data_IF_136085009794
#
_entry.id   IF_136085009794
#
_cell.length_a   1.000
_cell.length_b   1.000
_cell.length_c   1.000
_cell.angle_alpha   90.00
_cell.angle_beta   90.00
_cell.angle_gamma   90.00
#
_symmetry.space_group_name_H-M   'P 1'
#
loop_
_entity.id
_entity.type
_entity.pdbx_description
1 polymer ?
#
# COMPACT_ATOMS: atom_id res chain seq x y z
N UNK A 1 3.07 -57.71 20.94
CA UNK A 1 2.71 -57.07 19.48
C UNK A 1 1.97 -56.02 19.59
N UNK A 2 0.52 -55.85 20.87
CA UNK A 2 -0.42 -54.76 20.89
C UNK A 2 0.24 -53.64 21.90
N UNK A 3 1.54 -53.96 22.41
CA UNK A 3 1.88 -52.49 23.76
C UNK A 3 3.28 -51.83 22.60
N UNK A 4 3.52 -52.76 21.56
CA UNK A 4 4.34 -52.09 20.21
C UNK A 4 3.73 -51.58 19.97
N UNK A 5 2.26 -51.81 19.35
CA UNK A 5 1.67 -50.90 18.28
C UNK A 5 1.16 -49.61 19.19
N UNK A 6 0.80 -49.75 20.24
CA UNK A 6 0.27 -48.73 21.14
C UNK A 6 1.07 -47.70 21.29
N UNK A 7 2.51 -48.13 21.50
CA UNK A 7 3.64 -46.80 21.78
C UNK A 7 4.10 -46.31 20.47
N UNK A 8 3.60 -47.07 19.20
CA UNK A 8 4.40 -46.58 17.66
C UNK A 8 3.13 -45.78 17.64
N UNK A 9 1.65 -45.63 18.10
CA UNK A 9 0.67 -44.72 17.91
C UNK A 9 0.62 -43.36 18.38
N UNK A 10 1.21 -43.19 20.14
CA UNK A 10 1.20 -42.18 20.60
C UNK A 10 2.85 -41.29 20.16
N UNK A 11 3.92 -41.75 19.81
CA UNK A 11 4.62 -41.37 18.93
C UNK A 11 4.41 -40.30 17.83
N UNK A 12 3.49 -41.26 17.08
CA UNK A 12 2.75 -41.07 15.73
C UNK A 12 2.04 -39.44 16.14
N UNK A 13 1.09 -39.23 16.96
CA UNK A 13 0.74 -38.73 17.28
C UNK A 13 0.79 -37.42 17.90
N UNK A 14 2.03 -37.67 18.92
CA UNK A 14 2.45 -36.56 18.89
C UNK A 14 3.39 -35.73 18.29
N UNK A 15 4.13 -36.45 17.64
CA UNK A 15 4.61 -36.00 16.16
C UNK A 15 3.94 -35.27 14.86
N UNK A 16 2.64 -35.47 15.01
CA UNK A 16 1.58 -34.49 14.31
C UNK A 16 1.23 -33.59 14.74
N UNK A 17 1.27 -33.48 16.38
CA UNK A 17 0.39 -32.44 17.26
C UNK A 17 1.66 -31.31 17.20
N UNK A 18 2.89 -31.95 17.17
CA UNK A 18 3.90 -30.75 17.33
C UNK A 18 4.25 -30.12 15.64
N UNK A 19 3.55 -30.47 14.76
CA UNK A 19 3.80 -30.29 13.41
C UNK A 19 2.39 -29.35 13.50
N UNK A 20 1.13 -29.89 13.89
CA UNK A 20 -0.03 -29.24 14.04
C UNK A 20 0.10 -27.38 15.23
N UNK A 21 0.94 -27.38 15.99
CA UNK A 21 1.14 -26.38 16.77
C UNK A 21 1.83 -25.16 15.98
N UNK A 22 2.18 -25.28 15.18
CA UNK A 22 2.54 -23.84 14.23
C UNK A 22 4.12 -23.20 14.38
N UNK A 23 4.59 -24.95 13.24
CA UNK A 23 6.02 -23.83 13.10
C UNK A 23 5.73 -22.65 11.85
N UNK A 24 5.17 -21.57 12.57
CA UNK A 24 4.74 -20.31 11.74
C UNK A 24 6.65 -20.33 10.84
N UNK A 25 6.76 -20.36 9.52
CA UNK A 25 7.75 -20.80 8.72
C UNK A 25 7.59 -19.03 8.15
N UNK A 26 8.08 -18.19 9.00
CA UNK A 26 7.94 -16.83 8.08
C UNK A 26 8.93 -16.91 7.02
N UNK A 27 8.35 -16.75 5.79
CA UNK A 27 9.08 -16.88 4.59
C UNK A 27 9.60 -15.39 4.58
N UNK A 28 10.58 -14.69 4.72
CA UNK A 28 11.27 -13.59 4.22
C UNK A 28 10.65 -12.99 3.05
N UNK A 29 9.78 -12.17 2.57
CA UNK A 29 9.49 -11.62 1.47
C UNK A 29 10.89 -10.78 0.73
N UNK A 30 11.36 -11.19 0.07
CA UNK A 30 12.31 -10.81 -1.03
C UNK A 30 11.59 -9.50 -1.54
N UNK A 31 10.81 -8.41 -1.17
CA UNK A 31 10.32 -7.33 -1.34
C UNK A 31 10.86 -6.70 -1.65
N UNK A 32 12.22 -6.12 -2.77
CA UNK A 32 12.27 -4.97 -2.67
C UNK A 32 11.63 -3.59 -2.47
N UNK A 33 11.90 -2.75 -1.43
CA UNK A 33 10.74 -1.57 -1.01
C UNK A 33 10.72 -0.73 -2.26
N UNK A 34 8.97 -0.54 -2.77
CA UNK A 34 9.31 0.45 -3.75
C UNK A 34 9.90 1.81 -3.09
N UNK A 35 10.37 2.41 -4.63
CA UNK A 35 11.11 3.43 -4.20
C UNK A 35 10.63 4.66 -3.82
N UNK A 36 11.47 5.70 -2.92
CA UNK A 36 10.49 6.69 -1.92
C UNK A 36 10.22 7.71 -2.49
N UNK A 37 9.63 8.77 -2.35
CA UNK A 37 9.74 9.93 -2.55
C UNK A 37 11.23 10.67 -2.50
N UNK A 38 11.58 11.52 -3.14
CA UNK A 38 12.58 12.22 -2.62
C UNK A 38 12.04 13.68 -2.46
N UNK A 39 12.83 14.36 -1.48
CA UNK A 39 12.04 16.26 -1.41
C UNK A 39 10.69 16.14 -1.06
N UNK A 40 9.80 15.06 -1.12
CA UNK A 40 8.29 15.42 -0.84
C UNK A 40 8.36 15.29 0.95
N UNK A 41 7.47 16.42 1.26
CA UNK A 41 7.05 16.45 2.56
C UNK A 41 5.75 15.82 2.32
N UNK A 42 4.47 15.69 3.17
CA UNK A 42 3.14 15.06 3.09
C UNK A 42 2.62 15.51 4.56
N UNK A 43 1.39 16.11 4.47
CA UNK A 43 0.65 16.72 5.83
C UNK A 43 -0.79 15.15 5.64
N UNK A 44 -0.85 15.19 6.52
CA UNK A 44 -2.45 14.11 6.43
C UNK A 44 -3.46 14.99 7.23
N UNK A 45 -4.43 15.52 6.21
CA UNK A 45 -5.27 16.30 6.43
C UNK A 45 -6.80 15.26 7.23
N UNK A 46 -6.97 14.32 6.59
CA UNK A 46 -8.12 13.63 6.99
C UNK A 46 -7.74 11.54 6.35
N UNK A 47 -8.44 10.94 7.06
CA UNK A 47 -8.78 9.29 6.00
C UNK A 47 -9.89 8.73 6.97
N UNK A 48 -10.39 8.30 5.39
CA UNK A 48 -11.74 7.11 6.20
C UNK A 48 -12.03 6.14 5.36
N UNK A 49 -12.92 5.26 5.55
CA UNK A 49 -13.50 4.14 4.36
C UNK A 49 -15.16 4.76 4.32
N UNK A 50 -15.23 5.21 3.07
CA UNK A 50 -16.27 5.79 2.72
C UNK A 50 -17.62 4.66 2.17
N UNK A 51 -18.56 4.88 2.99
CA UNK A 51 -19.82 3.63 2.39
C UNK A 51 -20.00 3.64 1.15
N UNK A 52 -19.94 4.53 0.19
CA UNK A 52 -19.74 4.40 -1.64
C UNK A 52 -18.25 3.56 -2.00
N UNK A 53 -17.50 3.45 -1.01
CA UNK A 53 -16.44 2.59 -1.53
C UNK A 53 -15.86 1.42 -1.01
N UNK A 54 -16.93 0.43 -0.33
CA UNK A 54 -16.69 -0.67 0.75
C UNK A 54 -15.43 -0.76 0.76
N UNK A 55 -14.50 -1.31 1.28
CA UNK A 55 -13.12 -1.68 1.21
C UNK A 55 -11.79 -0.85 0.92
N UNK A 56 -12.40 0.05 0.40
CA UNK A 56 -11.42 1.21 -0.13
C UNK A 56 -11.12 2.33 1.05
N UNK A 57 -9.87 2.80 1.14
CA UNK A 57 -9.57 4.03 2.07
C UNK A 57 -9.68 5.59 0.90
N UNK A 58 -10.64 6.70 1.71
CA UNK A 58 -10.29 7.69 1.18
C UNK A 58 -9.41 8.56 1.94
N UNK A 59 -8.37 9.34 1.60
CA UNK A 59 -7.35 10.23 2.02
C UNK A 59 -6.95 11.26 1.55
N UNK A 60 -6.52 12.44 2.37
CA UNK A 60 -6.91 13.34 2.43
C UNK A 60 -5.56 14.21 2.42
N UNK A 61 -4.58 14.65 1.77
CA UNK A 61 -3.09 14.68 2.02
C UNK A 61 -2.83 16.46 1.72
N UNK A 62 -2.05 17.22 2.28
CA UNK A 62 -1.53 18.33 1.55
C UNK A 62 -0.20 18.36 1.15
N UNK A 63 0.98 18.43 -0.10
CA UNK A 63 2.02 17.53 -0.17
C UNK A 63 3.04 18.57 -0.79
N UNK A 64 3.65 18.85 -0.13
CA UNK A 64 4.72 20.06 -0.32
C UNK A 64 6.29 19.77 -1.36
N UNK A 65 6.37 20.02 -2.63
CA UNK A 65 7.55 19.24 -3.27
C UNK A 65 8.41 20.72 -3.34
N UNK A 66 9.69 20.07 -2.49
CA UNK A 66 10.96 20.54 -3.01
C UNK A 66 11.11 21.13 -4.04
N UNK A 67 12.36 21.77 -4.85
CA UNK A 67 12.66 21.84 -6.32
C UNK A 67 13.20 20.58 -6.62
N UNK A 68 13.19 20.00 -7.56
CA UNK A 68 13.32 18.37 -7.94
C UNK A 68 12.88 17.88 -6.99
N UNK A 69 11.33 17.39 -6.27
CA UNK A 69 11.07 17.02 -5.67
C UNK A 69 10.80 15.88 -6.29
N UNK A 70 10.81 14.67 -6.73
CA UNK A 70 9.79 13.52 -7.10
C UNK A 70 9.57 12.49 -6.34
N UNK A 71 8.03 12.18 -6.75
CA UNK A 71 7.64 10.72 -6.18
C UNK A 71 7.92 9.96 -7.89
N UNK A 72 8.53 8.62 -7.26
CA UNK A 72 8.93 7.70 -8.51
C UNK A 72 7.71 6.75 -8.64
N UNK A 73 7.35 6.14 -9.54
CA UNK A 73 6.56 5.95 -10.61
C UNK A 73 5.44 4.87 -10.02
N UNK A 74 4.33 5.14 -9.71
CA UNK A 74 3.62 4.13 -8.73
C UNK A 74 2.21 4.12 -9.54
N UNK A 75 1.16 3.24 -8.84
CA UNK A 75 -0.55 3.36 -9.24
C UNK A 75 -1.59 3.21 -7.49
N UNK A 76 -2.32 3.87 -8.29
CA UNK A 76 -3.52 3.49 -7.62
C UNK A 76 -4.62 2.71 -7.51
N UNK A 77 -4.98 2.05 -6.64
CA UNK A 77 -5.87 0.91 -6.87
C UNK A 77 -7.56 1.72 -6.93
N UNK A 78 -7.69 2.84 -6.38
CA UNK A 78 -8.54 3.95 -7.24
C UNK A 78 -8.39 5.23 -7.49
N UNK A 79 -9.33 6.01 -7.54
CA UNK A 79 -8.99 7.35 -8.37
C UNK A 79 -8.67 8.19 -7.74
N UNK A 80 -7.59 8.93 -8.22
CA UNK A 80 -6.67 10.00 -7.39
C UNK A 80 -6.98 11.74 -8.18
N UNK A 81 -7.53 12.16 -7.59
CA UNK A 81 -8.18 13.44 -7.87
C UNK A 81 -6.27 14.86 -7.10
N UNK A 82 -6.23 15.70 -7.79
CA UNK A 82 -5.46 16.10 -7.83
C UNK A 82 -5.69 18.09 -8.04
N UNK A 83 -5.54 18.89 -6.61
CA UNK A 83 -5.01 20.41 -6.78
C UNK A 83 -3.69 20.50 -6.72
N UNK A 84 -3.69 21.31 -7.90
CA UNK A 84 -1.74 22.65 -7.46
C UNK A 84 -2.38 23.71 -7.06
N UNK A 85 -1.80 23.78 -5.42
CA UNK A 85 -2.12 24.90 -4.73
C UNK A 85 -1.40 26.03 -5.43
N UNK A 86 -0.30 25.87 -5.33
CA UNK A 86 0.67 26.43 -6.27
C UNK A 86 1.95 26.43 -6.33
N UNK A 87 2.52 26.78 -8.04
CA UNK A 87 3.67 26.37 -7.88
C UNK A 87 3.25 25.38 -9.73
N UNK A 88 4.55 24.51 -10.35
CA UNK A 88 4.33 23.97 -11.18
C UNK A 88 5.16 22.41 -10.87
N UNK A 89 3.49 22.09 -11.14
CA UNK A 89 3.55 20.12 -11.04
C UNK A 89 3.77 19.21 -12.17
N UNK A 90 4.73 18.50 -12.94
CA UNK A 90 4.78 17.69 -13.95
C UNK A 90 4.51 16.69 -13.26
N UNK A 91 3.57 16.13 -13.98
CA UNK A 91 2.59 14.63 -14.06
C UNK A 91 3.03 13.56 -15.25
N UNK A 92 3.20 12.52 -14.53
CA UNK A 92 3.55 11.61 -16.27
C UNK A 92 2.76 10.73 -16.11
N UNK A 93 1.70 10.20 -17.16
CA UNK A 93 0.57 9.26 -16.91
C UNK A 93 1.38 8.29 -17.70
N UNK A 94 1.73 6.94 -17.14
CA UNK A 94 2.11 5.90 -18.05
C UNK A 94 1.14 5.19 -18.48
N UNK A 95 0.04 4.48 -17.41
CA UNK A 95 -0.84 4.08 -17.98
C UNK A 95 -2.13 4.87 -17.79
N UNK A 96 -3.26 4.66 -17.70
CA UNK A 96 -4.57 5.37 -18.05
C UNK A 96 -4.88 6.91 -18.37
N UNK A 97 -6.10 7.36 -17.85
CA UNK A 97 -6.51 8.70 -18.12
C UNK A 97 -6.46 9.76 -17.25
N UNK A 98 -6.24 10.88 -17.65
CA UNK A 98 -6.14 12.48 -17.11
C UNK A 98 -6.70 13.37 -17.59
N UNK A 99 -7.89 13.83 -16.40
CA UNK A 99 -8.80 14.73 -17.09
C UNK A 99 -8.24 16.17 -16.18
N UNK A 100 -7.43 16.91 -17.15
CA UNK A 100 -7.00 18.01 -16.76
C UNK A 100 -7.89 19.22 -16.53
N UNK A 101 -8.36 20.06 -15.32
CA UNK A 101 -9.18 21.16 -15.52
C UNK A 101 -7.92 22.67 -15.26
N UNK A 102 -7.74 23.26 -15.69
CA UNK A 102 -7.06 24.71 -15.77
C UNK A 102 -8.16 26.17 -15.42
N UNK A 103 -7.75 26.99 -14.86
CA UNK A 103 -8.49 28.03 -14.52
C UNK A 103 -8.63 29.17 -15.40
N UNK A 104 -9.58 29.72 -15.90
CA UNK A 104 -9.48 30.54 -16.93
C UNK A 104 -8.38 31.43 -17.40
N UNK A 105 -8.25 31.68 -16.07
CA UNK A 105 -7.05 33.02 -15.81
C UNK A 105 -6.45 32.62 -14.97
N UNK A 106 -5.22 32.89 -14.39
CA UNK A 106 -4.20 32.64 -13.38
C UNK A 106 -5.17 33.35 -11.95
N UNK A 107 -5.74 32.01 -11.22
CA UNK A 107 -6.31 32.21 -9.65
C UNK A 107 -6.95 30.91 -9.56
N UNK A 108 -6.98 30.99 -8.26
CA UNK A 108 -7.90 29.86 -7.63
C UNK A 108 -9.15 29.56 -8.29
N UNK A 109 -9.43 28.38 -8.41
CA UNK A 109 -11.50 27.85 -8.57
C UNK A 109 -12.27 28.38 -7.31
#
# INVERSE_FOLDING_TARGET
MRRISILSALVAFALFGLVALGLSITFAQDATPPPAAVGVTTDILGSGQPDAAPGEALGMRRNTFAPGGVVPAHMHPGALVLHVESGELTYTVIEGTVQIQRAATAGTP
#
